data_IF_489995008926
#
_entry.id   IF_489995008926
#
_cell.length_a   1.000
_cell.length_b   1.000
_cell.length_c   1.000
_cell.angle_alpha   90.00
_cell.angle_beta   90.00
_cell.angle_gamma   90.00
#
_symmetry.space_group_name_H-M   'P 1'
#
loop_
_entity.id
_entity.type
_entity.pdbx_description
1 polymer ?
#
# COMPACT_ATOMS: atom_id res chain seq x y z
N UNK A 1 8.32 20.83 10.53
CA UNK A 1 8.70 19.62 10.51
C UNK A 1 7.80 18.76 9.25
N UNK A 2 8.37 18.48 8.28
CA UNK A 2 7.73 18.05 7.28
C UNK A 2 6.81 17.03 7.39
N UNK A 3 5.51 17.00 6.90
CA UNK A 3 4.45 16.26 7.05
C UNK A 3 5.09 14.50 6.13
N UNK A 4 5.45 13.55 7.10
CA UNK A 4 5.63 12.57 6.07
C UNK A 4 4.53 11.78 5.31
N UNK A 5 4.40 12.03 3.97
CA UNK A 5 3.35 11.38 3.22
C UNK A 5 4.01 9.77 3.11
N UNK A 6 3.04 8.97 4.24
CA UNK A 6 3.11 7.52 4.53
C UNK A 6 2.60 7.17 3.10
N UNK A 7 3.15 6.46 2.10
CA UNK A 7 2.03 6.04 1.17
C UNK A 7 1.87 4.95 1.40
N UNK A 8 0.41 4.81 0.61
CA UNK A 8 -0.81 3.96 0.72
C UNK A 8 0.03 2.22 1.09
N UNK A 9 1.01 2.28 0.15
CA UNK A 9 1.43 0.82 0.26
C UNK A 9 2.68 0.80 1.62
N UNK A 10 2.85 1.72 2.47
CA UNK A 10 3.64 1.52 3.43
C UNK A 10 2.80 0.96 4.70
N UNK A 11 1.91 1.82 4.64
CA UNK A 11 1.04 1.18 5.79
C UNK A 11 0.04 -0.17 5.36
N UNK A 12 -0.73 -0.49 3.74
CA UNK A 12 -0.76 -1.82 3.73
C UNK A 12 0.34 -2.96 3.86
N UNK A 13 1.42 -2.97 4.06
CA UNK A 13 2.62 -3.62 4.41
C UNK A 13 2.91 -3.57 5.69
N UNK A 14 2.53 -2.63 6.59
CA UNK A 14 2.77 -3.20 7.80
C UNK A 14 1.65 -3.77 8.67
N UNK A 15 0.62 -3.26 7.67
CA UNK A 15 -0.87 -4.11 8.54
C UNK A 15 -1.02 -5.77 7.71
N UNK A 16 -0.57 -6.02 6.96
CA UNK A 16 0.00 -7.63 6.09
C UNK A 16 0.49 -7.89 7.04
N UNK A 17 1.65 -7.49 7.39
CA UNK A 17 2.87 -7.96 8.14
C UNK A 17 2.18 -8.16 9.68
N UNK A 18 1.50 -7.22 10.23
CA UNK A 18 1.05 -7.60 11.09
C UNK A 18 0.24 -8.41 11.61
N UNK A 19 -1.14 -8.76 10.79
CA UNK A 19 -2.23 -9.50 10.69
C UNK A 19 -1.40 -10.69 10.19
N UNK A 20 -0.70 -11.11 8.81
CA UNK A 20 -0.25 -12.24 8.48
C UNK A 20 0.58 -12.64 9.12
N UNK A 21 1.73 -12.32 9.88
CA UNK A 21 2.92 -12.13 10.95
C UNK A 21 2.58 -12.80 12.20
N UNK A 22 1.52 -12.05 12.93
CA UNK A 22 1.08 -12.33 13.73
C UNK A 22 -0.06 -13.96 14.14
N UNK A 23 -0.85 -13.81 13.40
CA UNK A 23 -1.43 -14.76 12.54
C UNK A 23 -0.92 -16.36 12.11
N UNK A 24 0.18 -16.00 11.51
CA UNK A 24 1.10 -17.02 11.03
C UNK A 24 2.34 -17.57 12.21
N UNK A 25 2.56 -16.69 13.12
CA UNK A 25 3.41 -16.63 14.24
C UNK A 25 2.50 -17.90 15.28
N UNK A 26 1.57 -17.19 15.64
CA UNK A 26 0.93 -17.86 16.27
C UNK A 26 0.42 -19.10 16.25
N UNK A 27 -0.42 -19.72 15.32
CA UNK A 27 -0.28 -20.45 14.49
C UNK A 27 1.01 -21.66 14.61
N UNK A 28 2.06 -21.12 13.68
CA UNK A 28 3.56 -21.35 14.15
C UNK A 28 3.93 -22.40 15.91
N UNK A 29 3.64 -21.27 16.81
CA UNK A 29 3.82 -21.72 18.02
C UNK A 29 2.77 -22.50 18.50
N UNK A 30 1.53 -22.57 18.40
CA UNK A 30 0.59 -23.42 18.41
C UNK A 30 0.78 -25.39 17.93
N UNK A 31 1.16 -25.00 16.74
CA UNK A 31 1.09 -26.63 16.34
C UNK A 31 2.48 -27.46 15.93
N UNK A 32 3.62 -26.37 15.65
CA UNK A 32 5.00 -26.81 15.77
C UNK A 32 5.17 -26.98 14.17
N UNK A 33 4.60 -26.70 13.69
CA UNK A 33 4.58 -27.18 12.05
C UNK A 33 4.61 -25.99 10.87
N UNK A 34 6.11 -25.89 10.51
CA UNK A 34 6.73 -24.99 10.04
C UNK A 34 5.84 -24.37 8.46
N UNK A 35 4.51 -24.93 7.89
CA UNK A 35 3.71 -24.69 7.10
C UNK A 35 3.05 -23.71 7.49
N UNK A 36 2.99 -23.13 8.39
CA UNK A 36 2.20 -22.29 8.75
C UNK A 36 3.01 -20.94 8.75
N UNK A 37 4.02 -20.51 9.00
CA UNK A 37 5.05 -19.53 8.28
C UNK A 37 4.33 -19.41 6.39
N UNK A 38 4.18 -19.99 6.06
CA UNK A 38 3.41 -19.66 4.66
C UNK A 38 2.60 -18.97 4.55
N UNK A 39 1.45 -19.21 5.47
CA UNK A 39 0.28 -17.70 5.54
C UNK A 39 0.61 -16.44 6.25
N UNK A 40 1.84 -16.49 6.59
CA UNK A 40 2.72 -15.01 6.81
C UNK A 40 3.07 -14.36 5.88
N UNK A 41 3.39 -15.17 4.46
CA UNK A 41 3.72 -14.77 3.55
C UNK A 41 2.16 -14.74 2.50
N UNK A 42 1.42 -15.45 2.59
CA UNK A 42 0.07 -14.68 2.08
C UNK A 42 -0.54 -13.88 2.56
N UNK A 43 -0.14 -13.25 4.00
CA UNK A 43 -0.54 -12.41 4.38
C UNK A 43 0.04 -10.74 3.68
N UNK A 44 1.11 -11.07 3.71
CA UNK A 44 1.86 -10.39 3.08
C UNK A 44 1.65 -9.97 1.84
N UNK A 45 1.64 -10.73 0.74
CA UNK A 45 1.26 -10.31 -0.58
C UNK A 45 -0.09 -9.57 -0.45
N UNK A 46 -1.71 -9.97 0.30
CA UNK A 46 -2.58 -9.50 0.22
C UNK A 46 -2.56 -7.65 1.12
N UNK A 47 -1.44 -7.87 1.91
CA UNK A 47 -1.59 -6.51 2.54
C UNK A 47 -1.14 -5.56 1.38
N UNK A 48 0.25 -6.06 0.85
CA UNK A 48 0.96 -5.40 -0.07
C UNK A 48 -0.46 -4.93 -1.31
N UNK A 49 -0.89 -5.59 -2.04
CA UNK A 49 -2.06 -5.41 -3.10
C UNK A 49 -2.64 -4.48 -2.71
N UNK A 50 -3.59 -4.37 -1.61
CA UNK A 50 -4.19 -3.73 -1.05
C UNK A 50 -3.66 -2.07 -0.46
N UNK A 51 -2.54 -2.29 -0.18
CA UNK A 51 -1.64 -1.36 0.34
C UNK A 51 -1.56 -0.27 -1.18
N UNK A 52 -0.99 -1.24 -1.62
CA UNK A 52 -0.46 -0.62 -3.79
C UNK A 52 -1.67 0.24 -4.27
N UNK A 53 -3.06 -0.52 -4.33
CA UNK A 53 -4.02 0.26 -5.00
C UNK A 53 -4.47 1.33 -4.42
N UNK A 54 -4.55 1.23 -3.29
CA UNK A 54 -5.40 2.52 -1.93
C UNK A 54 -3.97 3.63 -2.73
N UNK A 55 -2.42 3.59 -2.92
CA UNK A 55 -1.22 4.43 -3.45
C UNK A 55 -1.53 4.70 -4.49
N UNK A 56 -1.85 3.93 -5.74
CA UNK A 56 -2.30 4.03 -6.89
C UNK A 56 -3.78 4.93 -7.44
N UNK A 57 -4.52 4.64 -6.64
CA UNK A 57 -6.30 5.49 -6.50
C UNK A 57 -5.28 7.14 -6.18
N UNK A 58 -4.43 7.33 -5.41
CA UNK A 58 -4.01 8.64 -4.79
C UNK A 58 -2.68 9.14 -5.89
N UNK A 59 -2.34 8.35 -6.23
CA UNK A 59 -1.55 8.93 -7.07
C UNK A 59 -2.06 9.03 -8.76
N UNK A 60 -3.12 9.20 -9.22
CA UNK A 60 -3.95 8.98 -10.07
C UNK A 60 -4.81 10.41 -9.94
N UNK A 61 -5.15 10.78 -8.86
CA UNK A 61 -6.00 12.00 -8.13
C UNK A 61 -4.79 13.35 -8.43
N UNK A 62 -3.67 13.09 -8.32
CA UNK A 62 -2.75 14.56 -8.01
C UNK A 62 -1.99 14.54 -9.81
N UNK A 63 -2.23 13.17 -10.58
CA UNK A 63 -2.20 13.47 -11.96
C UNK A 63 -3.21 14.85 -12.32
N UNK A 64 -4.08 14.31 -12.53
CA UNK A 64 -5.17 14.67 -13.09
C UNK A 64 -5.46 16.11 -12.74
N UNK A 65 -5.31 16.67 -11.29
CA UNK A 65 -5.44 18.04 -11.11
C UNK A 65 -4.27 18.89 -11.94
N UNK A 66 -2.87 18.19 -11.98
CA UNK A 66 -1.96 18.74 -12.15
C UNK A 66 -2.19 18.88 -14.20
N UNK A 67 -2.96 18.11 -14.68
CA UNK A 67 -3.25 18.01 -16.18
C UNK A 67 -4.15 19.19 -16.28
N UNK A 68 -5.13 20.15 -14.83
CA UNK A 68 -6.16 20.99 -15.42
C UNK A 68 -5.02 22.10 -15.13
N UNK A 69 -4.19 22.38 -14.42
CA UNK A 69 -3.34 23.46 -13.94
C UNK A 69 -2.68 23.77 -15.56
N UNK A 70 -2.14 22.87 -15.96
CA UNK A 70 -1.25 23.20 -17.64
C UNK A 70 -1.73 23.43 -18.62
N UNK A 71 -3.14 23.04 -18.66
CA UNK A 71 -4.29 23.41 -19.95
C UNK A 71 -4.82 25.18 -19.39
N UNK A 72 -4.73 25.44 -18.55
CA UNK A 72 -5.00 27.31 -18.27
C UNK A 72 -4.41 27.78 -18.75
N UNK A 73 -2.84 27.79 -18.42
CA UNK A 73 -1.71 28.38 -18.82
C UNK A 73 -1.14 28.01 -20.15
N UNK A 74 -1.71 27.60 -21.23
CA UNK A 74 -2.01 28.08 -22.51
C UNK A 74 -2.64 29.01 -22.89
N UNK A 75 -2.25 30.69 -22.93
CA UNK A 75 -2.79 31.58 -23.64
C UNK A 75 -2.93 31.31 -25.15
N UNK A 76 -3.76 31.36 -25.82
CA UNK A 76 -4.39 31.51 -27.26
C UNK A 76 -3.17 31.50 -27.42
N UNK A 77 -2.17 30.92 -28.26
CA UNK A 77 -1.53 31.30 -29.76
C UNK A 77 -2.34 31.63 -30.89
N UNK A 78 -2.85 32.76 -30.88
CA UNK A 78 -3.51 33.39 -32.17
C UNK A 78 -2.41 33.47 -33.11
#
# INVERSE_FOLDING_TARGET
>A
MGQRKYSGAEFGMLMGMVVGGGLGTILFASTGNPVFIAVTGVGLVVGLITGTEIDRRRARMNDDARVEEHDEERPERR
#
